data_IF_831651329646
#
_entry.id   IF_831651329646
#
_cell.length_a   1.000
_cell.length_b   1.000
_cell.length_c   1.000
_cell.angle_alpha   90.00
_cell.angle_beta   90.00
_cell.angle_gamma   90.00
#
_symmetry.space_group_name_H-M   'P 1'
#
loop_
_entity.id
_entity.type
_entity.pdbx_description
1 polymer ?
#
# COMPACT_ATOMS: atom_id res chain seq x y z
N UNK A 1 36.65 10.57 -2.39
CA UNK A 1 35.48 9.80 -3.04
C UNK A 1 35.30 8.84 -2.95
N UNK A 2 34.11 8.60 -2.05
CA UNK A 2 33.44 7.41 -1.24
C UNK A 2 32.87 6.75 -1.72
N UNK A 3 33.25 5.22 -2.12
CA UNK A 3 31.76 4.55 -2.56
C UNK A 3 30.42 4.24 -1.75
N UNK A 4 29.56 5.01 -1.83
CA UNK A 4 28.40 4.64 -0.98
C UNK A 4 28.04 3.59 -1.97
N UNK A 5 28.10 2.36 -1.13
CA UNK A 5 27.34 0.56 -1.30
C UNK A 5 26.33 0.84 -1.69
N UNK A 6 25.66 0.84 -3.18
CA UNK A 6 24.33 0.85 -3.47
C UNK A 6 23.89 -0.73 -2.65
N UNK A 7 23.44 -1.02 -2.07
CA UNK A 7 22.92 -2.02 -1.05
C UNK A 7 22.00 -2.59 -2.13
N UNK A 8 21.76 -3.67 -2.51
CA UNK A 8 21.30 -4.39 -3.66
C UNK A 8 20.31 -6.31 -2.98
N UNK A 9 19.11 -6.24 -2.55
CA UNK A 9 18.78 -7.55 -1.81
C UNK A 9 17.68 -7.60 -2.19
N UNK A 10 17.54 -9.66 -2.58
CA UNK A 10 16.35 -10.24 -2.92
C UNK A 10 15.71 -10.36 -2.00
N UNK A 11 14.11 -10.42 -1.76
CA UNK A 11 13.39 -9.86 -1.10
C UNK A 11 11.84 -10.95 -1.88
N UNK A 12 11.54 -11.44 -0.58
CA UNK A 12 10.13 -12.31 -0.86
C UNK A 12 9.11 -11.49 -0.28
N UNK A 13 7.50 -11.65 -0.95
CA UNK A 13 6.24 -11.78 -0.03
C UNK A 13 5.39 -12.61 -0.18
N UNK A 14 4.86 -13.02 1.02
CA UNK A 14 3.69 -13.80 0.98
C UNK A 14 2.34 -13.44 1.31
N UNK A 15 1.24 -13.14 1.24
CA UNK A 15 0.17 -12.43 1.39
C UNK A 15 -1.28 -13.49 1.49
N UNK A 16 -1.89 -13.79 2.67
CA UNK A 16 -3.20 -14.47 2.87
C UNK A 16 -4.40 -13.78 3.14
N UNK A 17 -5.22 -13.27 2.66
CA UNK A 17 -6.33 -12.32 2.95
C UNK A 17 -7.50 -13.57 3.84
N UNK A 18 -8.57 -13.46 4.71
CA UNK A 18 -9.35 -14.27 5.09
C UNK A 18 -10.68 -14.11 4.13
N UNK A 19 -10.31 -13.06 3.10
CA UNK A 19 -11.44 -13.37 1.82
C UNK A 19 -10.98 -13.72 0.77
N UNK A 20 -10.41 -14.81 0.59
CA UNK A 20 -9.89 -15.62 -0.81
C UNK A 20 -8.59 -15.19 -1.28
N UNK A 21 -8.01 -14.25 -0.88
CA UNK A 21 -6.77 -13.41 -1.94
C UNK A 21 -5.52 -13.77 -1.73
N UNK A 22 -4.51 -14.69 -2.09
CA UNK A 22 -3.68 -14.98 -2.12
C UNK A 22 -1.85 -14.58 -2.85
N UNK A 23 -0.99 -14.20 -2.36
CA UNK A 23 0.08 -13.37 -3.22
C UNK A 23 1.48 -14.43 -2.90
N UNK A 24 1.66 -14.16 -4.19
CA UNK A 24 3.37 -15.15 -3.86
C UNK A 24 4.31 -14.01 -5.32
N UNK A 25 5.42 -13.13 -4.52
CA UNK A 25 6.00 -12.36 -4.86
C UNK A 25 7.40 -12.42 -4.67
N UNK A 26 8.23 -12.21 -5.56
CA UNK A 26 9.58 -12.16 -5.68
C UNK A 26 9.88 -10.62 -5.80
N UNK A 27 11.04 -9.99 -5.07
CA UNK A 27 11.29 -8.93 -5.34
C UNK A 27 12.39 -8.45 -5.10
N UNK A 28 12.92 -7.31 -5.02
CA UNK A 28 14.18 -6.43 -5.28
C UNK A 28 14.04 -5.27 -4.79
N UNK A 29 14.99 -5.31 -3.56
CA UNK A 29 15.34 -3.94 -2.70
C UNK A 29 16.41 -2.84 -3.39
N UNK A 30 16.50 -1.91 -3.70
CA UNK A 30 17.56 -0.83 -3.83
C UNK A 30 17.62 0.69 -3.28
N UNK A 31 18.84 0.99 -2.22
CA UNK A 31 18.51 1.49 -1.68
C UNK A 31 19.91 2.86 -2.42
N UNK A 32 19.24 3.37 -2.89
CA UNK A 32 20.35 4.76 -3.33
C UNK A 32 20.21 5.75 -2.02
N UNK A 33 21.66 6.09 -1.78
CA UNK A 33 21.30 7.03 -0.71
C UNK A 33 20.36 6.68 0.34
N UNK A 34 19.43 8.21 -0.12
CA UNK A 34 17.99 8.25 0.70
C UNK A 34 17.11 7.90 0.86
N UNK A 35 16.94 7.19 -0.62
CA UNK A 35 15.84 6.42 -1.43
C UNK A 35 16.12 5.20 -1.52
N UNK A 36 14.79 4.60 -0.48
CA UNK A 36 14.51 3.34 -0.59
C UNK A 36 13.08 2.75 -1.82
N UNK A 37 13.64 2.24 -2.55
CA UNK A 37 12.85 1.23 -3.88
C UNK A 37 12.12 -0.47 -3.23
N UNK A 38 11.52 -0.93 -2.74
CA UNK A 38 11.22 -2.55 -3.51
C UNK A 38 10.23 -2.32 -4.64
N UNK A 39 10.68 -3.48 -5.62
CA UNK A 39 9.42 -3.65 -6.59
C UNK A 39 9.70 -5.58 -6.13
N UNK A 40 8.17 -5.52 -6.63
CA UNK A 40 7.94 -7.28 -6.42
C UNK A 40 6.98 -7.51 -8.07
N UNK A 41 6.95 -8.76 -8.27
CA UNK A 41 6.31 -9.10 -9.16
C UNK A 41 5.70 -10.87 -9.12
N UNK A 42 4.98 -11.65 -9.07
CA UNK A 42 4.69 -12.43 -9.17
C UNK A 42 3.29 -12.44 -9.51
N UNK A 43 2.46 -13.98 -8.61
CA UNK A 43 1.12 -14.50 -9.16
C UNK A 43 0.47 -13.95 -7.83
N UNK A 44 -0.94 -13.59 -8.39
CA UNK A 44 -2.10 -14.04 -7.60
C UNK A 44 -3.34 -14.74 -7.81
N UNK A 45 -4.14 -15.05 -6.54
CA UNK A 45 -5.14 -15.79 -6.58
C UNK A 45 -6.35 -15.07 -6.13
N UNK A 46 -7.59 -14.74 -5.95
CA UNK A 46 -8.23 -14.03 -5.76
C UNK A 46 -9.78 -14.89 -5.91
N UNK A 47 -10.74 -15.08 -4.57
CA UNK A 47 -11.91 -15.76 -4.81
C UNK A 47 -13.05 -14.60 -4.42
N UNK A 48 -13.71 -13.75 -4.95
CA UNK A 48 -14.65 -13.30 -4.56
C UNK A 48 -16.45 -14.11 -4.86
N UNK A 49 -17.15 -13.84 -3.58
CA UNK A 49 -18.13 -14.00 -3.45
C UNK A 49 -19.26 -13.47 -3.26
N UNK A 50 -19.52 -12.76 -3.94
CA UNK A 50 -21.00 -11.53 -3.85
C UNK A 50 -22.35 -12.19 -2.98
N UNK A 51 -23.07 -12.29 -1.64
CA UNK A 51 -24.09 -12.85 -1.20
C UNK A 51 -24.98 -11.52 -1.09
N UNK A 52 -25.87 -11.48 -1.85
CA UNK A 52 -26.50 -12.57 -2.74
C UNK A 52 -26.08 -12.26 -4.11
N UNK A 53 -26.11 -13.51 -5.01
CA UNK A 53 -25.41 -13.65 -5.86
C UNK A 53 -25.84 -12.81 -7.42
N UNK A 54 -24.81 -11.57 -7.95
CA UNK A 54 -25.32 -11.25 -8.48
C UNK A 54 -24.70 -11.31 -10.38
N UNK A 55 -25.14 -11.85 -11.22
CA UNK A 55 -24.80 -12.41 -12.37
C UNK A 55 -24.55 -11.41 -13.50
N UNK A 56 -24.50 -10.12 -13.16
CA UNK A 56 -24.13 -9.08 -13.95
C UNK A 56 -23.18 -8.58 -13.13
N UNK A 57 -22.68 -8.92 -11.91
CA UNK A 57 -21.00 -8.37 -11.81
C UNK A 57 -20.14 -9.41 -12.01
N UNK A 58 -18.82 -8.64 -12.61
CA UNK A 58 -17.59 -8.98 -13.31
C UNK A 58 -16.51 -9.42 -12.48
N UNK A 59 -16.60 -9.04 -11.22
CA UNK A 59 -15.82 -8.90 -10.19
C UNK A 59 -16.57 -9.89 -9.08
N UNK A 60 -16.47 -11.11 -9.51
CA UNK A 60 -16.96 -12.42 -9.32
C UNK A 60 -16.59 -13.63 -9.31
N UNK A 61 -16.16 -14.69 -8.26
CA UNK A 61 -15.95 -15.91 -8.27
C UNK A 61 -14.20 -16.34 -8.43
N UNK A 62 -13.68 -16.76 -8.86
CA UNK A 62 -12.27 -17.53 -8.85
C UNK A 62 -10.95 -16.88 -10.23
N UNK A 63 -10.04 -15.86 -9.94
CA UNK A 63 -9.14 -15.45 -10.80
C UNK A 63 -7.82 -15.75 -10.53
N UNK A 64 -7.05 -16.11 -11.36
CA UNK A 64 -5.70 -16.19 -11.03
C UNK A 64 -4.96 -15.11 -12.26
N UNK A 65 -4.10 -14.40 -11.53
CA UNK A 65 -3.35 -13.04 -11.90
C UNK A 65 -2.07 -13.00 -11.85
N UNK A 66 -1.37 -12.16 -12.31
CA UNK A 66 0.16 -11.62 -12.12
C UNK A 66 -0.17 -10.27 -11.74
N UNK A 67 0.98 -10.35 -10.65
CA UNK A 67 0.96 -9.10 -9.42
C UNK A 67 1.87 -8.28 -9.90
N UNK A 68 2.06 -6.55 -9.95
CA UNK A 68 3.47 -5.91 -9.86
C UNK A 68 3.03 -4.78 -8.37
N UNK A 69 4.33 -4.85 -7.21
CA UNK A 69 3.95 -3.97 -6.43
C UNK A 69 5.15 -3.13 -6.30
N UNK A 70 5.02 -1.77 -5.67
CA UNK A 70 6.55 -0.90 -5.87
C UNK A 70 6.20 -0.25 -4.41
N UNK A 71 6.96 -0.56 -2.94
CA UNK A 71 6.92 0.76 -2.06
C UNK A 71 8.25 1.40 -2.06
N UNK A 72 8.00 2.80 -2.03
CA UNK A 72 8.92 3.50 -2.48
C UNK A 72 9.05 4.65 -0.64
N UNK A 73 10.09 4.73 -0.22
CA UNK A 73 10.33 5.68 1.03
C UNK A 73 11.25 6.95 0.35
N UNK A 74 11.39 7.70 0.89
CA UNK A 74 12.59 8.87 0.32
C UNK A 74 12.76 9.63 1.69
N UNK A 75 13.36 9.83 2.40
CA UNK A 75 13.90 10.93 3.32
C UNK A 75 14.38 11.92 2.54
N UNK A 76 13.40 12.86 2.84
CA UNK A 76 13.72 14.79 1.77
C UNK A 76 14.35 15.42 2.88
N UNK A 77 14.53 15.58 3.95
CA UNK A 77 15.28 16.13 5.16
C UNK A 77 15.75 15.21 6.26
N UNK A 78 15.99 14.86 7.32
CA UNK A 78 16.17 14.72 8.77
C UNK A 78 14.71 14.42 9.36
N UNK A 79 14.08 15.90 8.96
CA UNK A 79 12.76 15.79 9.51
C UNK A 79 11.29 15.66 8.33
N UNK A 80 11.93 15.56 7.02
CA UNK A 80 10.49 15.38 6.56
C UNK A 80 11.10 13.78 5.53
N UNK A 81 9.66 13.21 5.24
CA UNK A 81 9.43 12.19 4.50
C UNK A 81 8.74 12.11 3.42
N UNK A 82 8.81 11.17 2.71
CA UNK A 82 7.96 10.83 1.58
C UNK A 82 7.63 9.40 1.47
N UNK A 83 6.57 8.39 1.45
CA UNK A 83 6.76 7.05 1.05
C UNK A 83 5.60 7.38 -0.29
N UNK A 84 5.60 5.93 -1.17
CA UNK A 84 4.39 5.89 -1.88
C UNK A 84 4.47 4.47 -2.51
N UNK A 85 3.47 3.84 -2.27
CA UNK A 85 3.33 2.24 -2.62
C UNK A 85 1.66 2.53 -3.80
N UNK A 86 2.58 1.71 -4.18
CA UNK A 86 1.31 0.95 -5.76
C UNK A 86 1.16 -0.54 -6.04
N UNK A 87 0.36 -0.90 -6.27
CA UNK A 87 0.10 -2.22 -6.73
C UNK A 87 -0.94 -2.51 -7.96
N UNK A 88 -0.65 -3.41 -8.54
CA UNK A 88 -1.61 -3.50 -10.07
C UNK A 88 -1.38 -5.22 -9.62
N UNK A 89 -2.96 -5.77 -9.87
CA UNK A 89 -3.19 -7.20 -10.01
C UNK A 89 -4.19 -7.09 -11.76
N UNK A 90 -3.77 -8.19 -12.38
CA UNK A 90 -4.75 -8.79 -13.39
C UNK A 90 -6.05 -9.71 -13.11
N UNK A 91 -5.83 -10.26 -11.77
CA UNK A 91 -6.99 -10.46 -11.64
C UNK A 91 -8.22 -9.55 -10.78
N UNK A 92 -9.08 -9.55 -11.90
CA UNK A 92 -10.26 -8.61 -11.66
C UNK A 92 -9.75 -7.14 -11.89
N UNK A 93 -8.57 -6.89 -12.62
CA UNK A 93 -7.92 -5.66 -12.72
C UNK A 93 -7.48 -4.74 -11.70
N UNK A 94 -7.23 -5.15 -10.75
CA UNK A 94 -7.20 -4.30 -9.31
C UNK A 94 -5.73 -3.35 -9.09
N UNK A 95 -6.22 -2.14 -8.99
CA UNK A 95 -4.94 -1.35 -8.58
C UNK A 95 -5.29 -0.51 -7.43
N UNK A 96 -4.27 -0.43 -6.44
CA UNK A 96 -4.15 0.52 -5.45
C UNK A 96 -2.40 1.22 -5.62
N UNK A 97 -3.05 2.81 -4.57
CA UNK A 97 -1.87 3.36 -4.57
C UNK A 97 -2.12 4.16 -3.16
N UNK A 98 -1.17 4.48 -2.50
CA UNK A 98 -0.49 5.45 -1.39
C UNK A 98 0.52 6.09 -1.35
N UNK A 99 0.24 7.86 -1.23
CA UNK A 99 1.45 8.19 -1.12
C UNK A 99 1.08 9.00 -0.01
N UNK A 100 2.12 9.31 1.06
CA UNK A 100 2.44 9.70 2.46
C UNK A 100 3.34 10.88 2.72
N UNK A 101 3.18 11.96 3.10
CA UNK A 101 4.15 13.12 2.99
C UNK A 101 4.48 13.32 4.60
N UNK A 102 5.32 13.10 5.54
CA UNK A 102 5.07 12.68 7.18
C UNK A 102 6.58 13.74 7.31
N UNK A 103 6.44 14.52 8.36
CA UNK A 103 7.27 15.31 9.39
C UNK A 103 7.14 14.43 10.26
N UNK A 104 8.36 13.71 11.13
CA UNK A 104 9.05 13.57 12.32
C UNK A 104 8.94 14.98 13.19
N UNK A 105 8.40 14.38 14.34
CA UNK A 105 7.98 15.89 15.14
C UNK A 105 8.69 15.33 16.37
N UNK A 106 8.70 14.19 17.11
CA UNK A 106 9.76 13.78 18.15
C UNK A 106 10.29 12.25 17.40
N UNK A 107 11.46 12.06 18.19
CA UNK A 107 12.30 10.47 17.35
C UNK A 107 11.37 9.52 17.72
N UNK A 108 10.13 9.19 18.18
CA UNK A 108 8.82 8.06 17.91
C UNK A 108 7.68 8.52 17.21
N UNK A 109 7.57 9.46 16.99
CA UNK A 109 6.60 10.47 16.90
C UNK A 109 6.41 11.49 15.32
N UNK A 110 5.30 10.55 14.25
CA UNK A 110 5.52 11.49 12.53
C UNK A 110 3.95 11.97 12.91
N UNK A 111 3.63 12.45 11.74
CA UNK A 111 2.12 12.81 11.73
C UNK A 111 2.17 13.58 10.11
N UNK A 112 1.40 13.15 9.13
CA UNK A 112 1.22 14.06 7.71
C UNK A 112 0.02 13.79 6.78
N UNK A 113 0.20 14.41 5.89
CA UNK A 113 -1.15 13.92 4.81
C UNK A 113 -0.58 12.36 4.30
N UNK A 114 -1.72 12.09 3.95
CA UNK A 114 -1.97 10.70 2.96
C UNK A 114 -3.08 11.22 2.14
N UNK A 115 -2.92 10.26 0.89
CA UNK A 115 -3.66 10.55 -0.16
C UNK A 115 -3.30 9.12 -0.87
N UNK A 116 -4.66 8.41 -1.64
CA UNK A 116 -4.55 7.32 -2.55
C UNK A 116 -5.74 7.04 -3.40
N UNK A 117 -5.37 6.13 -4.30
CA UNK A 117 -6.84 5.55 -5.00
C UNK A 117 -6.24 4.00 -4.96
N UNK A 118 -7.84 3.94 -5.12
CA UNK A 118 -7.99 2.57 -5.45
C UNK A 118 -9.32 1.59 -6.09
N UNK A 119 -9.24 1.06 -7.29
CA UNK A 119 -10.22 0.06 -7.92
C UNK A 119 -9.72 -0.72 -8.75
N UNK A 120 -10.85 -1.63 -9.28
CA UNK A 120 -11.07 -2.59 -10.02
C UNK A 120 -12.10 -2.24 -11.64
N UNK A 121 -11.98 -3.33 -11.79
CA UNK A 121 -12.82 -3.27 -13.18
C UNK A 121 -14.07 -2.55 -13.18
N UNK A 122 -14.78 -2.51 -11.86
CA UNK A 122 -16.29 -1.95 -11.89
C UNK A 122 -16.18 -0.86 -10.85
N UNK A 123 -15.25 -0.36 -10.03
CA UNK A 123 -14.72 0.81 -9.37
C UNK A 123 -13.78 0.92 -8.88
N UNK A 124 -13.62 2.20 -8.43
CA UNK A 124 -12.76 3.54 -8.36
C UNK A 124 -12.91 4.48 -7.15
N UNK A 125 -12.05 4.37 -6.27
CA UNK A 125 -12.20 5.42 -5.44
C UNK A 125 -11.14 5.43 -4.63
N UNK A 126 -11.28 7.30 -4.75
CA UNK A 126 -9.86 7.93 -4.24
C UNK A 126 -10.48 8.03 -2.19
N UNK A 127 -9.08 8.52 -1.67
CA UNK A 127 -8.92 8.92 -0.44
C UNK A 127 -7.92 10.04 -0.51
N UNK A 128 -8.06 10.83 0.68
CA UNK A 128 -7.28 11.70 0.78
C UNK A 128 -7.25 12.41 2.55
N UNK A 129 -6.59 11.78 3.38
CA UNK A 129 -6.64 12.48 4.61
C UNK A 129 -5.10 12.63 5.65
N UNK A 130 -4.68 12.45 6.98
CA UNK A 130 -4.02 12.29 7.53
C UNK A 130 -3.49 10.96 8.49
N UNK A 131 -2.48 11.05 8.66
CA UNK A 131 -1.87 9.94 9.71
C UNK A 131 -1.18 10.42 10.92
N UNK A 132 -1.07 9.74 11.77
CA UNK A 132 -0.26 9.57 13.20
C UNK A 132 0.97 8.51 13.09
N UNK A 133 2.06 8.37 13.23
CA UNK A 133 2.80 7.27 12.90
C UNK A 133 3.61 7.23 14.49
N UNK A 134 3.48 6.60 15.45
CA UNK A 134 4.24 5.88 16.52
C UNK A 134 5.46 4.56 16.33
N UNK A 135 6.51 4.93 16.31
CA UNK A 135 7.54 4.26 16.49
C UNK A 135 8.02 4.03 18.18
N UNK A 136 7.18 2.69 18.06
CA UNK A 136 7.59 1.91 19.76
C UNK A 136 8.85 1.11 19.33
N UNK A 137 9.82 0.20 20.72
CA UNK A 137 11.50 -0.33 20.16
C UNK A 137 10.79 -1.36 18.91
N UNK A 138 10.20 -2.48 19.33
CA UNK A 138 9.92 -3.25 18.13
C UNK A 138 8.47 -3.24 17.67
N UNK A 139 7.73 -2.00 17.23
CA UNK A 139 6.38 -2.05 16.61
C UNK A 139 6.27 -0.87 16.32
N UNK A 140 5.80 -0.52 14.99
CA UNK A 140 5.17 0.86 14.49
C UNK A 140 3.76 0.62 14.29
N UNK A 141 2.71 1.41 15.18
CA UNK A 141 1.72 1.91 14.98
C UNK A 141 1.64 2.84 14.31
N UNK A 142 0.71 2.67 12.86
CA UNK A 142 0.10 4.07 12.33
C UNK A 142 -1.53 4.39 12.23
N UNK A 143 -1.82 5.64 12.78
CA UNK A 143 -3.32 5.71 12.51
C UNK A 143 -3.57 6.86 11.39
N UNK A 144 -4.76 6.25 10.88
CA UNK A 144 -4.87 7.15 9.73
C UNK A 144 -6.84 7.36 9.71
N UNK A 145 -6.67 8.71 9.11
CA UNK A 145 -8.09 9.27 9.07
C UNK A 145 -8.30 10.54 8.05
N UNK A 146 -9.56 10.30 7.15
CA UNK A 146 -10.35 11.06 6.38
C UNK A 146 -11.24 10.94 5.64
N UNK A 147 -10.89 11.40 3.84
CA UNK A 147 -12.53 11.34 3.32
C UNK A 147 -12.23 10.69 2.42
N UNK A 148 -12.44 9.68 1.92
CA UNK A 148 -13.02 8.91 0.71
C UNK A 148 -13.90 9.27 0.10
N UNK A 149 -14.27 9.22 -1.76
CA UNK A 149 -14.81 9.23 -2.59
C UNK A 149 -15.10 8.13 -3.55
N UNK A 150 -15.75 7.70 -4.04
CA UNK A 150 -16.20 7.00 -5.67
C UNK A 150 -16.06 8.17 -6.72
N UNK A 151 -15.32 7.37 -7.45
CA UNK A 151 -16.05 8.88 -8.71
C UNK A 151 -17.28 9.29 -9.11
N UNK A 152 -17.79 7.89 -9.16
CA UNK A 152 -19.22 7.91 -9.16
C UNK A 152 -20.66 8.26 -8.22
N UNK A 153 -19.97 8.71 -7.46
CA UNK A 153 -20.56 9.07 -5.71
C UNK A 153 -21.02 10.68 -5.68
N UNK A 154 -21.89 11.23 -5.15
CA UNK A 154 -21.75 12.43 -5.02
C UNK A 154 -21.90 12.74 -3.41
N UNK A 155 -21.47 12.22 -2.89
CA UNK A 155 -21.26 11.89 -1.25
C UNK A 155 -19.91 11.59 -0.68
N UNK A 156 -18.77 12.61 -0.19
CA UNK A 156 -17.93 11.53 0.45
C UNK A 156 -17.93 11.09 1.88
N UNK A 157 -17.13 9.82 1.92
CA UNK A 157 -17.60 9.32 3.30
C UNK A 157 -16.21 9.65 3.98
N UNK A 158 -16.39 9.31 5.46
CA UNK A 158 -15.15 9.34 6.13
C UNK A 158 -14.46 8.04 5.92
N UNK A 159 -13.09 7.89 6.56
CA UNK A 159 -12.19 6.60 6.87
C UNK A 159 -11.78 6.70 7.94
N UNK A 160 -11.28 5.80 8.57
CA UNK A 160 -10.03 5.09 9.71
C UNK A 160 -9.63 3.84 9.73
N UNK A 161 -8.33 4.20 9.83
CA UNK A 161 -7.29 2.76 8.74
C UNK A 161 -6.25 2.74 10.97
N UNK A 162 -6.04 1.52 11.05
CA UNK A 162 -5.06 1.07 12.04
C UNK A 162 -4.23 0.34 11.17
N UNK A 163 -2.84 0.53 11.25
CA UNK A 163 -1.80 -0.52 10.80
C UNK A 163 -0.78 -0.79 11.87
N UNK A 164 -0.51 -1.85 12.46
CA UNK A 164 0.74 -2.64 13.24
C UNK A 164 1.68 -3.12 12.48
N UNK A 165 2.99 -3.01 12.76
CA UNK A 165 3.98 -3.55 11.66
C UNK A 165 4.68 -3.74 12.71
N UNK A 166 5.74 -4.99 13.06
CA UNK A 166 6.84 -5.87 13.78
C UNK A 166 7.75 -5.35 12.73
N UNK A 167 8.81 -4.41 13.67
CA UNK A 167 10.33 -4.18 13.12
C UNK A 167 11.25 -5.42 13.58
N UNK A 168 11.66 -5.76 13.28
CA UNK A 168 12.83 -6.50 12.94
C UNK A 168 14.24 -6.22 12.48
#
# INVERSE_FOLDING_TARGET
>A
MEGRYNAARAISRWSSSGIGKRLNLLGYQFRPGRLIVKLFAGIEAEDQHIVPHDPHNSVQGRELGLRLQAETWLDISPSLFLSADAAYGTAFQEYCSLARLGLRVRPRLSLGLEGGALGNEEYDAGRAGGFVRLNLRDTEVTVSGGFTGNYLEDTPSGYVALGVYRTF
#
